data_IF_182144851450
#
_entry.id   IF_182144851450
#
_cell.length_a   1.000
_cell.length_b   1.000
_cell.length_c   1.000
_cell.angle_alpha   90.00
_cell.angle_beta   90.00
_cell.angle_gamma   90.00
#
_symmetry.space_group_name_H-M   'P 1'
#
loop_
_entity.id
_entity.type
_entity.pdbx_description
1 polymer ?
#
# COMPACT_ATOMS: atom_id res chain seq x y z
N UNK A 1 -5.63 2.50 -32.92
CA UNK A 1 -5.49 1.75 -31.56
C UNK A 1 -3.46 1.34 -31.41
N UNK A 2 -2.23 1.19 -32.32
CA UNK A 2 -1.09 1.19 -31.91
C UNK A 2 -0.27 2.31 -30.67
N UNK A 3 -1.09 3.38 -31.12
CA UNK A 3 -0.54 4.70 -29.70
C UNK A 3 -1.13 4.20 -28.29
N UNK A 4 -2.78 4.05 -28.47
CA UNK A 4 -3.17 3.65 -27.02
C UNK A 4 -2.58 2.67 -26.55
N UNK A 5 -2.37 1.29 -27.59
CA UNK A 5 -2.09 -0.09 -27.04
C UNK A 5 -0.50 0.31 -26.32
N UNK A 6 0.70 1.10 -26.62
CA UNK A 6 1.47 2.00 -26.35
C UNK A 6 1.57 2.77 -25.41
N UNK A 7 0.73 3.64 -25.14
CA UNK A 7 0.86 4.20 -23.64
C UNK A 7 0.01 3.40 -22.21
N UNK A 8 -0.94 2.52 -22.75
CA UNK A 8 -0.98 1.49 -22.06
C UNK A 8 -0.12 0.64 -21.14
N UNK A 9 0.88 0.35 -22.08
CA UNK A 9 1.75 -0.86 -21.88
C UNK A 9 2.60 -0.13 -20.90
N UNK A 10 2.91 1.23 -21.27
CA UNK A 10 3.63 2.30 -20.52
C UNK A 10 3.15 2.51 -19.20
N UNK A 11 2.06 3.07 -19.05
CA UNK A 11 1.72 2.87 -17.87
C UNK A 11 1.39 1.62 -16.57
N UNK A 12 1.42 0.92 -17.73
CA UNK A 12 1.05 -0.86 -16.71
C UNK A 12 2.95 -0.83 -15.98
N UNK A 13 3.61 -0.51 -17.06
CA UNK A 13 5.11 -0.88 -16.75
C UNK A 13 4.79 0.22 -14.98
N UNK A 14 4.64 1.17 -15.27
CA UNK A 14 4.33 2.03 -14.34
C UNK A 14 4.03 1.67 -12.50
N UNK A 15 3.03 1.36 -13.28
CA UNK A 15 2.00 0.64 -12.21
C UNK A 15 2.74 -0.44 -10.99
N UNK A 16 3.70 -1.38 -11.64
CA UNK A 16 4.42 -2.19 -11.61
C UNK A 16 5.77 -1.35 -10.88
N UNK A 17 6.00 -0.33 -11.01
CA UNK A 17 7.09 0.58 -10.56
C UNK A 17 6.37 1.34 -9.57
N UNK A 18 5.11 1.66 -9.05
CA UNK A 18 4.39 2.19 -8.00
C UNK A 18 4.10 1.19 -6.84
N UNK A 19 3.94 0.01 -7.24
CA UNK A 19 3.92 -0.87 -6.46
C UNK A 19 5.08 -1.19 -5.72
N UNK A 20 6.36 -1.10 -6.26
CA UNK A 20 7.36 -1.55 -5.91
C UNK A 20 7.89 -0.76 -4.56
N UNK A 21 7.64 0.70 -5.35
CA UNK A 21 7.72 2.06 -4.47
C UNK A 21 6.97 2.03 -3.10
N UNK A 22 5.69 1.70 -3.51
CA UNK A 22 4.20 1.65 -2.63
C UNK A 22 5.01 0.58 -1.49
N UNK A 23 5.41 -1.13 -1.57
CA UNK A 23 6.24 -2.14 -0.30
C UNK A 23 7.05 -1.56 0.35
N UNK A 24 7.78 -0.70 -0.15
CA UNK A 24 8.33 0.03 1.02
C UNK A 24 7.86 1.21 1.75
N UNK A 25 7.05 2.03 1.22
CA UNK A 25 6.22 2.92 2.07
C UNK A 25 5.63 2.17 2.83
N UNK A 26 4.91 0.95 2.51
CA UNK A 26 4.13 0.12 3.37
C UNK A 26 4.63 -0.11 4.42
N UNK A 27 5.97 -1.46 4.40
CA UNK A 27 6.63 -1.85 5.08
C UNK A 27 7.19 -1.01 5.86
N UNK A 28 7.66 0.43 5.82
CA UNK A 28 8.34 1.23 6.60
C UNK A 28 7.47 1.88 7.51
N UNK A 29 6.52 2.17 7.28
CA UNK A 29 5.11 3.13 7.90
C UNK A 29 4.57 1.76 8.79
N UNK A 30 4.61 0.71 9.06
CA UNK A 30 4.18 -0.39 9.77
C UNK A 30 5.35 -0.87 10.79
N UNK A 31 6.24 -0.68 10.22
CA UNK A 31 7.27 -1.11 11.56
C UNK A 31 7.14 0.73 12.46
N UNK A 32 6.94 1.69 11.76
CA UNK A 32 7.04 2.92 12.42
C UNK A 32 5.77 3.14 13.67
N UNK A 33 4.56 2.78 13.15
CA UNK A 33 3.25 2.82 13.31
C UNK A 33 2.95 1.20 14.19
N UNK A 34 4.02 0.36 14.42
CA UNK A 34 3.70 -0.72 15.26
C UNK A 34 4.73 -0.31 16.60
N UNK A 35 6.05 0.16 16.24
CA UNK A 35 6.92 1.04 16.86
C UNK A 35 5.91 2.11 18.08
N UNK A 36 5.14 2.83 17.58
CA UNK A 36 4.22 3.91 18.22
C UNK A 36 3.47 3.20 18.93
N UNK A 37 2.31 2.00 18.74
CA UNK A 37 0.99 1.87 19.23
C UNK A 37 1.48 0.86 19.83
N UNK A 38 2.84 -0.13 19.95
CA UNK A 38 2.76 -1.64 21.27
C UNK A 38 3.25 -1.30 22.55
N UNK A 39 2.85 -1.60 23.42
CA UNK A 39 3.49 -1.07 24.70
C UNK A 39 4.34 -2.56 24.96
N UNK A 40 5.60 -2.50 26.30
CA UNK A 40 6.03 -3.42 26.61
C UNK A 40 5.37 -4.22 27.52
N UNK A 41 4.70 -5.12 27.30
CA UNK A 41 4.09 -6.36 28.04
C UNK A 41 4.58 -6.99 28.95
N UNK A 42 5.95 -7.33 28.74
CA UNK A 42 6.75 -8.19 29.46
C UNK A 42 8.14 -8.03 29.17
N UNK A 43 8.90 -9.26 29.57
CA UNK A 43 10.07 -9.33 28.75
C UNK A 43 10.31 -11.19 29.13
N UNK A 44 11.36 -11.68 27.83
CA UNK A 44 11.80 -12.59 27.99
C UNK A 44 13.25 -12.77 28.59
N UNK A 45 13.81 -13.53 30.11
CA UNK A 45 14.81 -13.39 30.32
C UNK A 45 15.79 -14.85 29.83
N UNK A 46 16.55 -14.12 28.74
CA UNK A 46 17.57 -14.78 28.40
C UNK A 46 18.82 -15.07 29.48
N UNK A 47 19.26 -16.40 29.42
CA UNK A 47 20.23 -16.74 30.44
C UNK A 47 21.62 -17.33 29.20
N UNK A 48 22.81 -16.40 30.04
CA UNK A 48 23.76 -16.87 29.82
C UNK A 48 24.63 -17.79 30.78
N UNK A 49 24.54 -18.94 30.95
CA UNK A 49 25.48 -20.36 31.77
C UNK A 49 27.05 -19.90 31.62
N UNK A 50 27.08 -19.66 32.67
CA UNK A 50 28.90 -19.58 32.95
C UNK A 50 29.51 -20.88 32.59
N UNK A 51 29.11 -21.77 32.37
CA UNK A 51 29.86 -23.03 32.12
C UNK A 51 29.91 -23.11 30.72
N UNK A 52 28.71 -23.11 29.87
CA UNK A 52 29.01 -23.32 28.11
C UNK A 52 29.09 -21.82 27.34
N UNK A 53 28.51 -20.93 28.29
CA UNK A 53 28.28 -19.32 27.08
C UNK A 53 27.45 -19.71 26.25
N UNK A 54 26.51 -20.52 26.73
CA UNK A 54 25.34 -20.53 25.42
C UNK A 54 23.89 -19.98 26.00
N UNK A 55 23.31 -19.19 24.93
CA UNK A 55 22.24 -18.35 25.75
C UNK A 55 21.28 -19.01 25.49
N UNK A 56 19.99 -19.08 26.15
CA UNK A 56 18.84 -19.78 26.06
C UNK A 56 17.79 -18.85 26.88
N UNK A 57 16.71 -19.11 26.59
CA UNK A 57 15.30 -18.40 27.14
C UNK A 57 14.93 -18.90 28.35
N UNK A 58 15.22 -18.47 29.36
CA UNK A 58 14.89 -19.13 31.08
C UNK A 58 13.01 -18.98 30.80
N UNK A 59 13.09 -18.15 31.00
CA UNK A 59 11.08 -17.77 31.01
C UNK A 59 11.04 -16.42 30.55
N UNK A 60 9.80 -16.23 30.67
CA UNK A 60 8.86 -15.09 30.02
C UNK A 60 8.12 -14.34 31.22
N UNK A 61 7.98 -13.20 31.50
CA UNK A 61 7.78 -12.50 32.61
C UNK A 61 7.04 -11.35 31.82
N UNK A 62 5.33 -11.26 32.53
CA UNK A 62 4.39 -10.32 32.08
C UNK A 62 4.68 -9.62 33.24
N UNK A 63 4.37 -8.18 32.87
CA UNK A 63 4.22 -7.15 34.25
C UNK A 63 2.56 -7.13 34.40
N UNK A 64 1.61 -7.66 33.93
CA UNK A 64 0.32 -7.99 34.56
C UNK A 64 0.40 -9.21 35.37
N UNK A 65 1.50 -9.79 35.83
CA UNK A 65 2.02 -10.90 36.80
C UNK A 65 2.14 -10.57 37.84
N UNK A 66 2.30 -9.31 38.56
CA UNK A 66 3.16 -8.69 39.64
C UNK A 66 4.82 -8.62 39.51
N UNK A 67 5.28 -8.74 40.84
CA UNK A 67 6.75 -8.59 41.22
C UNK A 67 7.25 -10.35 40.34
N UNK A 68 8.12 -10.17 39.32
CA UNK A 68 9.71 -11.52 39.38
C UNK A 68 9.87 -11.72 40.16
N UNK A 69 9.78 -12.59 40.72
CA UNK A 69 10.53 -13.27 41.90
C UNK A 69 11.20 -14.47 41.32
N UNK A 70 11.39 -14.61 39.93
CA UNK A 70 12.57 -15.78 39.50
C UNK A 70 13.79 -14.93 38.99
N UNK A 71 13.96 -14.17 38.55
CA UNK A 71 15.19 -13.11 38.16
C UNK A 71 16.40 -13.33 39.25
N UNK A 72 16.18 -12.98 40.40
CA UNK A 72 17.09 -13.16 41.55
C UNK A 72 17.32 -14.86 41.66
N UNK A 73 16.87 -16.07 41.33
CA UNK A 73 16.80 -17.09 41.86
C UNK A 73 17.55 -17.51 40.41
N UNK A 74 17.44 -17.23 39.20
CA UNK A 74 17.98 -18.23 38.31
C UNK A 74 19.69 -17.20 37.98
N UNK A 75 20.37 -15.60 38.21
CA UNK A 75 21.29 -14.90 39.05
C UNK A 75 22.39 -15.68 40.14
N UNK A 76 20.60 -16.11 41.31
CA UNK A 76 21.96 -16.94 42.09
C UNK A 76 22.14 -18.33 41.72
N UNK A 77 21.85 -18.82 40.64
CA UNK A 77 22.43 -20.27 39.86
C UNK A 77 23.34 -19.94 38.74
N UNK A 78 24.22 -18.88 39.16
CA UNK A 78 24.87 -18.33 38.01
C UNK A 78 24.70 -18.41 36.66
N UNK A 79 23.36 -18.00 36.29
CA UNK A 79 22.84 -17.35 35.19
C UNK A 79 23.58 -15.68 34.87
N UNK A 80 23.98 -15.35 33.93
CA UNK A 80 23.91 -13.95 33.67
C UNK A 80 22.11 -13.70 33.01
N UNK A 81 21.56 -12.86 33.06
CA UNK A 81 19.83 -12.64 33.05
C UNK A 81 20.06 -11.54 32.00
N UNK A 82 19.72 -11.44 30.64
CA UNK A 82 19.35 -10.57 30.06
C UNK A 82 17.75 -9.93 29.52
N UNK A 83 17.04 -8.72 29.49
CA UNK A 83 15.84 -8.82 29.40
C UNK A 83 15.45 -8.42 27.48
N UNK A 84 14.93 -9.61 26.73
CA UNK A 84 13.80 -9.17 25.91
C UNK A 84 12.82 -8.98 26.04
N UNK A 85 12.47 -7.19 26.02
CA UNK A 85 11.02 -6.74 25.50
C UNK A 85 10.07 -7.38 24.54
N UNK A 86 8.94 -8.14 25.70
CA UNK A 86 7.76 -8.79 24.82
C UNK A 86 6.46 -7.48 24.65
N UNK A 87 6.82 -7.26 22.93
CA UNK A 87 5.84 -5.89 23.48
C UNK A 87 4.45 -6.41 22.73
N UNK A 88 2.96 -5.91 23.44
CA UNK A 88 2.02 -5.94 22.86
C UNK A 88 1.80 -6.21 20.92
N UNK A 89 0.69 -6.73 20.58
CA UNK A 89 -0.25 -6.30 19.49
C UNK A 89 -0.39 -4.55 19.24
N UNK A 90 -0.74 -4.46 18.07
CA UNK A 90 -0.81 -2.88 17.77
C UNK A 90 -2.06 -3.19 18.53
N UNK A 91 -2.30 -1.45 18.92
CA UNK A 91 -3.70 -1.09 19.42
C UNK A 91 -5.08 -0.99 17.98
N UNK A 92 -6.13 -1.25 18.28
CA UNK A 92 -7.52 -0.93 17.49
C UNK A 92 -7.03 0.47 16.83
N UNK A 93 -7.14 1.24 17.45
CA UNK A 93 -6.23 2.88 17.03
C UNK A 93 -5.18 2.41 16.27
N UNK A 94 -4.34 2.29 16.91
CA UNK A 94 -2.92 2.03 15.63
C UNK A 94 -2.98 1.20 14.23
N UNK A 95 -3.90 0.21 14.12
CA UNK A 95 -4.38 -0.40 13.26
C UNK A 95 -5.17 0.50 12.41
N UNK A 96 -5.94 1.24 12.96
CA UNK A 96 -6.62 1.94 12.01
C UNK A 96 -6.34 3.64 11.62
N UNK A 97 -5.01 3.87 12.09
CA UNK A 97 -3.50 5.07 11.91
C UNK A 97 -2.76 4.63 10.77
N UNK A 98 -2.14 3.23 11.01
CA UNK A 98 -1.68 2.03 9.83
C UNK A 98 -2.15 2.26 8.67
N UNK A 99 -3.68 1.86 8.60
CA UNK A 99 -4.59 1.46 7.10
C UNK A 99 -4.82 2.92 6.53
N UNK A 100 -5.01 4.10 7.69
CA UNK A 100 -5.24 5.34 6.74
C UNK A 100 -4.15 6.36 5.79
N UNK A 101 -3.10 5.92 7.01
CA UNK A 101 -1.96 6.61 6.52
C UNK A 101 -1.18 5.76 5.26
N UNK A 102 -1.37 5.18 5.59
CA UNK A 102 -0.63 3.49 4.21
C UNK A 102 -1.69 4.22 2.57
N UNK A 103 -2.58 3.76 3.22
CA UNK A 103 -3.62 4.44 2.01
C UNK A 103 -3.95 5.56 1.87
N UNK A 104 -3.28 6.91 2.21
CA UNK A 104 -3.04 8.12 1.80
C UNK A 104 -1.80 8.41 0.73
N UNK A 105 -0.98 7.45 1.49
CA UNK A 105 0.28 8.11 0.81
C UNK A 105 0.26 7.02 -0.58
N UNK A 106 0.15 6.21 -0.90
CA UNK A 106 -0.01 5.27 -1.79
C UNK A 106 -0.96 5.69 -2.83
N UNK A 107 -2.03 6.27 -2.14
CA UNK A 107 -3.07 6.62 -3.46
C UNK A 107 -2.37 7.92 -4.34
N UNK A 108 -1.33 8.90 -2.89
CA UNK A 108 -0.88 10.52 -3.67
C UNK A 108 -0.03 9.68 -4.24
N UNK A 109 1.00 8.47 -3.90
CA UNK A 109 2.18 8.25 -4.85
C UNK A 109 1.01 7.37 -6.47
N UNK A 110 0.72 6.85 -6.44
CA UNK A 110 -0.24 6.64 -7.55
C UNK A 110 -0.59 7.72 -8.32
N UNK A 111 -1.40 8.66 -8.03
CA UNK A 111 -2.09 9.40 -8.87
C UNK A 111 -0.37 10.44 -9.33
N UNK A 112 0.21 10.94 -8.63
CA UNK A 112 1.64 11.40 -8.75
C UNK A 112 2.47 10.67 -9.92
N UNK A 113 2.65 9.65 -10.35
CA UNK A 113 3.14 8.98 -11.25
C UNK A 113 1.96 9.00 -12.42
N UNK A 114 0.50 8.59 -12.38
CA UNK A 114 -0.07 8.43 -13.48
C UNK A 114 -0.16 9.84 -14.04
N UNK A 115 -0.40 10.87 -12.92
CA UNK A 115 -1.32 12.40 -13.43
C UNK A 115 -0.27 13.27 -14.78
N UNK A 116 1.27 13.14 -14.85
CA UNK A 116 1.87 14.18 -15.47
C UNK A 116 1.93 14.04 -17.30
N UNK A 117 1.95 12.44 -17.21
CA UNK A 117 1.92 11.99 -18.74
C UNK A 117 0.62 11.82 -19.43
N UNK A 118 -0.21 11.56 -18.38
CA UNK A 118 -1.92 11.74 -19.28
C UNK A 118 -2.11 13.56 -19.45
N UNK A 119 -1.57 14.19 -18.51
CA UNK A 119 -1.98 15.64 -18.76
C UNK A 119 -1.01 16.12 -19.76
N UNK A 120 0.20 15.92 -19.64
CA UNK A 120 0.88 16.08 -21.22
C UNK A 120 0.38 16.18 -22.36
N UNK A 121 0.07 14.70 -22.31
CA UNK A 121 -0.77 13.91 -23.68
C UNK A 121 -2.27 14.78 -23.83
N UNK A 122 -3.18 14.87 -23.08
CA UNK A 122 -4.25 15.19 -23.30
C UNK A 122 -3.85 16.75 -23.85
N UNK A 123 -3.09 17.81 -23.32
CA UNK A 123 -2.38 18.91 -23.60
C UNK A 123 -1.54 19.03 -25.15
N UNK A 124 -1.03 17.59 -25.71
CA UNK A 124 -0.78 17.94 -27.03
C UNK A 124 -2.05 17.43 -28.29
N UNK A 125 -2.91 16.51 -27.06
CA UNK A 125 -4.00 16.54 -28.32
C UNK A 125 -5.20 17.22 -28.50
N UNK A 126 -5.12 17.86 -27.29
CA UNK A 126 -5.55 19.21 -27.54
C UNK A 126 -5.43 20.10 -28.88
N UNK A 127 -4.02 20.33 -28.73
CA UNK A 127 -3.28 21.10 -29.66
C UNK A 127 -3.33 21.00 -31.64
N UNK A 128 -3.18 19.15 -31.33
CA UNK A 128 -3.42 18.61 -32.77
C UNK A 128 -4.83 18.54 -32.78
N UNK A 129 -5.87 18.86 -32.08
CA UNK A 129 -7.44 18.82 -32.59
C UNK A 129 -7.68 20.17 -32.92
N UNK A 130 -6.92 20.80 -31.92
CA UNK A 130 -7.32 22.45 -32.54
C UNK A 130 -6.68 22.99 -33.93
N UNK A 131 -5.51 22.45 -34.79
CA UNK A 131 -4.99 22.50 -35.73
C UNK A 131 -5.46 21.48 -37.14
N UNK A 132 -6.43 21.33 -36.39
CA UNK A 132 -6.90 19.73 -37.43
C UNK A 132 -5.98 18.44 -37.68
N UNK A 133 -4.99 18.12 -37.01
CA UNK A 133 -3.97 17.07 -37.41
C UNK A 133 -4.56 15.58 -36.91
N UNK A 134 -5.49 16.20 -36.02
CA UNK A 134 -6.11 14.85 -34.86
C UNK A 134 -7.24 15.12 -34.73
N UNK A 135 -8.10 13.60 -34.96
CA UNK A 135 -9.95 13.73 -34.27
C UNK A 135 -9.67 13.63 -32.91
N UNK A 136 -10.69 14.16 -32.32
CA UNK A 136 -11.17 14.28 -30.67
C UNK A 136 -11.07 12.68 -30.40
N UNK A 137 -10.42 12.91 -29.32
CA UNK A 137 -10.79 11.36 -28.58
C UNK A 137 -10.52 11.73 -26.79
N UNK A 138 -11.88 12.03 -26.39
CA UNK A 138 -11.88 12.61 -24.61
C UNK A 138 -11.45 11.66 -24.24
N UNK A 139 -11.99 10.17 -24.81
CA UNK A 139 -11.62 8.99 -23.40
C UNK A 139 -10.86 8.10 -24.03
N UNK A 140 -9.71 8.82 -24.48
CA UNK A 140 -7.99 8.45 -24.61
C UNK A 140 -7.26 7.90 -23.55
N UNK A 141 -7.81 9.11 -22.25
CA UNK A 141 -7.50 8.74 -20.85
C UNK A 141 -7.66 7.21 -20.38
N UNK A 142 -8.98 7.30 -20.35
CA UNK A 142 -9.99 6.26 -19.80
C UNK A 142 -9.12 4.75 -21.06
N UNK A 143 -9.53 4.66 -21.90
CA UNK A 143 -9.40 3.22 -22.71
C UNK A 143 -7.61 3.44 -22.19
N UNK A 144 -6.53 3.90 -22.44
CA UNK A 144 -5.17 3.49 -21.66
C UNK A 144 -5.25 3.12 -20.18
N UNK A 145 -6.17 3.62 -19.59
CA UNK A 145 -6.19 3.06 -17.92
C UNK A 145 -6.39 1.98 -17.78
N UNK A 146 -7.77 1.33 -18.60
CA UNK A 146 -8.57 -0.03 -18.82
C UNK A 146 -7.57 -1.07 -19.24
N UNK A 147 -6.78 -0.25 -20.21
CA UNK A 147 -5.89 -1.71 -20.80
C UNK A 147 -4.49 -2.05 -20.12
N UNK A 148 -4.32 -0.75 -19.44
CA UNK A 148 -3.13 -1.11 -18.54
C UNK A 148 -3.62 -1.55 -17.44
N UNK A 149 -4.60 -1.58 -16.49
CA UNK A 149 -5.13 -2.43 -15.88
C UNK A 149 -5.45 -4.01 -16.02
N UNK A 150 -5.58 -4.55 -16.85
CA UNK A 150 -6.49 -6.07 -17.26
C UNK A 150 -5.52 -6.85 -16.80
N UNK A 151 -4.04 -7.24 -17.19
CA UNK A 151 -3.34 -8.05 -16.54
C UNK A 151 -3.65 -8.57 -14.96
N UNK A 152 -4.12 -7.05 -14.46
CA UNK A 152 -4.36 -6.68 -12.38
C UNK A 152 -5.88 -7.29 -12.29
N UNK A 153 -6.31 -6.84 -13.33
CA UNK A 153 -8.16 -7.62 -13.30
C UNK A 153 -8.20 -9.22 -13.38
N UNK A 154 -7.21 -9.26 -14.72
CA UNK A 154 -6.84 -11.06 -15.16
C UNK A 154 -6.39 -11.45 -13.31
N UNK A 155 -5.57 -11.29 -13.01
CA UNK A 155 -4.94 -11.63 -11.66
C UNK A 155 -5.98 -11.88 -10.75
N UNK A 156 -6.92 -10.70 -10.38
CA UNK A 156 -7.88 -10.61 -9.44
C UNK A 156 -8.97 -11.88 -9.86
N UNK A 157 -9.47 -11.75 -10.97
CA UNK A 157 -9.98 -13.53 -11.45
C UNK A 157 -9.36 -14.31 -11.43
N UNK A 158 -8.48 -14.83 -11.58
CA UNK A 158 -7.51 -16.66 -11.27
C UNK A 158 -7.80 -16.15 -9.82
N UNK A 159 -7.41 -15.52 -9.16
CA UNK A 159 -7.37 -15.80 -7.73
C UNK A 159 -8.77 -15.64 -6.82
N UNK A 160 -10.09 -14.93 -7.36
CA UNK A 160 -11.20 -15.33 -6.82
C UNK A 160 -11.78 -16.61 -7.62
N UNK A 161 -11.98 -16.76 -8.92
CA UNK A 161 -12.35 -18.56 -9.10
C UNK A 161 -11.61 -19.28 -9.35
N UNK A 162 -10.10 -19.64 -9.54
CA UNK A 162 -9.93 -20.52 -9.72
C UNK A 162 -8.46 -20.69 -8.37
N UNK A 163 -7.77 -20.22 -7.60
CA UNK A 163 -6.92 -20.01 -6.41
C UNK A 163 -7.63 -19.66 -5.09
N UNK A 164 -8.90 -20.17 -5.15
CA UNK A 164 -9.69 -19.90 -3.80
C UNK A 164 -8.91 -20.36 -2.40
N UNK A 165 -8.41 -21.15 -2.98
CA UNK A 165 -7.76 -21.16 -0.79
C UNK A 165 -6.27 -20.99 -0.88
N UNK A 166 -5.96 -19.76 -1.78
CA UNK A 166 -4.78 -18.86 -1.05
C UNK A 166 -5.16 -18.13 -0.73
N UNK A 167 -4.11 -17.18 0.38
CA UNK A 167 -4.52 -16.41 1.49
C UNK A 167 -4.81 -14.85 0.63
N UNK A 168 -5.32 -13.99 1.04
CA UNK A 168 -5.34 -12.85 0.22
C UNK A 168 -3.73 -11.83 0.62
N UNK A 169 -3.32 -12.49 1.13
CA UNK A 169 -1.95 -11.63 1.82
C UNK A 169 -0.84 -12.02 0.15
N UNK A 170 -0.84 -13.21 -0.63
CA UNK A 170 -1.10 -13.04 -1.45
C UNK A 170 -0.70 -12.34 -2.69
N UNK A 171 -2.09 -12.03 -2.80
CA UNK A 171 -2.42 -11.56 -3.99
C UNK A 171 -2.09 -9.42 -3.44
N UNK A 172 -2.02 -9.44 -2.29
CA UNK A 172 -1.58 -8.30 -1.68
C UNK A 172 0.23 -8.30 -1.98
N UNK A 173 0.67 -8.72 -2.31
CA UNK A 173 1.87 -8.50 -2.99
C UNK A 173 2.15 -8.34 -4.14
N UNK A 174 1.28 -8.10 -5.00
CA UNK A 174 0.97 -7.46 -6.08
C UNK A 174 0.24 -5.96 -6.59
N UNK A 175 -0.30 -5.84 -5.58
CA UNK A 175 -0.70 -4.85 -5.68
C UNK A 175 -0.90 -4.06 -4.19
N UNK A 176 0.39 -3.68 -3.92
CA UNK A 176 0.91 -2.87 -2.87
C UNK A 176 0.54 -1.22 -3.20
N UNK A 177 0.10 -0.74 -3.97
CA UNK A 177 -0.33 0.61 -4.52
C UNK A 177 -1.97 0.46 -3.76
N UNK A 178 -2.64 -0.60 -3.55
CA UNK A 178 -3.90 -0.55 -2.69
C UNK A 178 -3.71 -1.26 -1.43
N UNK A 179 -2.57 -1.48 -0.97
CA UNK A 179 -2.49 -2.91 0.01
C UNK A 179 -3.57 -2.50 0.94
N UNK A 180 -3.63 -1.08 1.95
CA UNK A 180 -4.45 -0.97 2.78
C UNK A 180 -6.05 -0.56 2.67
N UNK A 181 -6.07 -0.54 1.42
CA UNK A 181 -7.12 -0.64 0.96
C UNK A 181 -8.13 -1.46 0.48
N UNK A 182 -7.35 -2.84 -0.08
CA UNK A 182 -7.67 -4.47 0.08
C UNK A 182 -8.38 -4.99 1.25
N UNK A 183 -7.55 -4.05 2.72
CA UNK A 183 -7.84 -4.75 3.90
C UNK A 183 -8.69 -4.06 4.46
N UNK A 184 -9.00 -2.97 3.94
CA UNK A 184 -10.17 -2.12 4.61
C UNK A 184 -11.89 -2.72 3.62
N UNK A 185 -11.64 -3.10 2.54
CA UNK A 185 -12.53 -4.12 1.91
C UNK A 185 -12.82 -5.33 2.55
N UNK A 186 -12.13 -6.13 2.67
CA UNK A 186 -12.25 -7.48 3.06
C UNK A 186 -11.98 -7.92 4.43
N UNK A 187 -10.76 -7.21 5.33
CA UNK A 187 -9.86 -7.72 6.15
C UNK A 187 -8.69 -8.15 6.01
N UNK A 188 -8.34 -8.53 7.28
CA UNK A 188 -6.88 -9.04 7.00
C UNK A 188 -6.99 -10.47 7.44
N UNK A 189 -6.10 -11.79 6.99
CA UNK A 189 -6.11 -12.75 7.55
C UNK A 189 -7.15 -14.30 6.54
N UNK A 190 -7.62 -13.48 5.89
CA UNK A 190 -9.10 -14.60 5.55
C UNK A 190 -8.06 -15.00 3.84
N UNK A 191 -9.13 -16.23 3.63
CA UNK A 191 -8.86 -16.83 2.05
C UNK A 191 -9.40 -16.26 1.21
N UNK A 192 -9.31 -16.86 0.34
CA UNK A 192 -10.08 -15.85 -1.53
C UNK A 192 -11.57 -16.58 -1.29
N UNK A 193 -11.45 -18.03 -1.06
CA UNK A 193 -12.93 -18.60 -0.71
C UNK A 193 -13.93 -18.48 0.30
N UNK A 194 -13.46 -17.10 1.00
CA UNK A 194 -14.39 -16.48 2.41
C UNK A 194 -14.61 -14.94 1.23
N UNK A 195 -14.16 -14.72 0.13
CA UNK A 195 -14.14 -13.54 0.23
C UNK A 195 -15.93 -13.33 -1.05
N UNK A 196 -16.28 -12.57 -0.33
CA UNK A 196 -18.53 -12.22 -0.83
C UNK A 196 -18.06 -11.75 -2.24
N UNK A 197 -18.86 -11.78 -2.84
CA UNK A 197 -19.44 -11.70 -4.15
C UNK A 197 -18.87 -9.73 -3.98
N UNK A 198 -19.96 -9.07 -3.04
CA UNK A 198 -20.08 -7.61 -2.75
C UNK A 198 -18.38 -6.83 -2.74
N UNK A 199 -17.61 -8.26 -2.20
CA UNK A 199 -15.83 -7.76 -1.55
C UNK A 199 -15.32 -7.87 -3.31
N UNK A 200 -15.33 -8.64 -3.79
CA UNK A 200 -14.94 -8.97 -5.17
C UNK A 200 -15.44 -7.84 -6.07
N UNK A 201 -16.67 -7.24 -5.69
CA UNK A 201 -16.77 -5.72 -6.85
C UNK A 201 -15.88 -4.59 -6.33
N UNK A 202 -15.99 -5.05 -4.68
CA UNK A 202 -15.02 -3.37 -3.85
C UNK A 202 -13.62 -3.52 -4.59
N UNK A 203 -12.83 -4.90 -4.44
CA UNK A 203 -11.29 -4.80 -5.26
C UNK A 203 -11.23 -4.80 -6.81
N UNK A 204 -12.72 -4.86 -7.53
CA UNK A 204 -12.19 -4.26 -9.04
C UNK A 204 -12.35 -3.19 -8.87
N UNK A 205 -13.27 -1.99 -7.87
CA UNK A 205 -13.30 -1.06 -7.61
C UNK A 205 -12.25 -0.33 -7.52
N UNK A 206 -11.68 -0.86 -6.98
CA UNK A 206 -10.06 -0.55 -6.29
C UNK A 206 -9.14 -0.40 -7.37
N UNK A 207 -9.13 -1.32 -8.86
CA UNK A 207 -8.49 -1.55 -10.00
C UNK A 207 -8.78 -0.11 -11.00
N UNK A 208 -9.97 0.47 -10.37
CA UNK A 208 -10.47 1.74 -11.22
C UNK A 208 -9.89 3.10 -10.65
N UNK A 209 -8.83 3.11 -9.74
CA UNK A 209 -8.39 4.40 -9.29
C UNK A 209 -7.15 4.69 -10.53
N UNK A 210 -7.01 3.82 -11.00
CA UNK A 210 -5.60 3.66 -12.25
C UNK A 210 -6.39 4.63 -13.53
N UNK A 211 -7.43 3.73 -14.18
CA UNK A 211 -7.85 4.41 -15.21
C UNK A 211 -9.11 5.87 -15.01
N UNK A 212 -9.28 6.26 -13.68
CA UNK A 212 -9.99 7.52 -13.89
C UNK A 212 -8.81 8.42 -12.96
N UNK A 213 -8.13 8.13 -12.47
CA UNK A 213 -6.65 8.66 -12.83
C UNK A 213 -6.24 9.80 -13.83
N UNK A 214 -6.05 8.41 -14.60
CA UNK A 214 -5.69 8.74 -16.53
C UNK A 214 -6.66 9.45 -16.81
N UNK A 215 -7.61 9.24 -16.76
CA UNK A 215 -8.73 10.15 -17.37
C UNK A 215 -9.14 11.40 -17.20
N UNK A 216 -9.01 11.72 -15.74
CA UNK A 216 -8.97 13.07 -15.09
C UNK A 216 -7.86 13.50 -15.67
N UNK A 217 -6.59 13.41 -15.56
CA UNK A 217 -5.79 14.00 -16.11
C UNK A 217 -5.92 14.16 -17.24
N UNK A 218 -6.11 13.30 -18.36
CA UNK A 218 -5.92 13.65 -19.38
C UNK A 218 -7.32 14.79 -19.71
N UNK A 219 -8.48 14.65 -19.40
CA UNK A 219 -9.25 15.44 -19.35
C UNK A 219 -8.99 17.02 -19.12
N UNK A 220 -8.11 17.33 -17.88
CA UNK A 220 -7.67 18.24 -17.23
C UNK A 220 -6.39 18.83 -18.27
N UNK A 221 -5.14 18.30 -18.74
CA UNK A 221 -4.48 18.55 -19.70
C UNK A 221 -5.44 19.25 -21.03
N UNK A 222 -6.29 18.08 -21.58
CA UNK A 222 -6.68 18.72 -22.81
C UNK A 222 -7.86 20.30 -22.20
N UNK A 223 -8.22 20.34 -21.50
CA UNK A 223 -8.76 21.45 -21.38
C UNK A 223 -7.47 22.86 -20.66
N UNK A 224 -6.40 22.65 -21.05
CA UNK A 224 -5.01 23.39 -20.51
C UNK A 224 -5.34 23.60 -18.69
N UNK A 225 -5.64 22.61 -17.87
CA UNK A 225 -6.10 23.24 -16.34
C UNK A 225 -4.76 21.74 -15.53
N UNK A 226 -3.36 22.88 -15.29
CA UNK A 226 -2.83 22.37 -14.37
C UNK A 226 -3.17 22.13 -12.87
N UNK A 227 -2.48 20.69 -12.34
CA UNK A 227 -3.06 20.88 -10.94
C UNK A 227 -1.78 21.43 -10.03
N UNK A 228 -0.59 20.81 -10.83
CA UNK A 228 0.57 21.21 -10.36
C UNK A 228 0.46 22.61 -10.25
N UNK A 229 0.32 23.46 -11.00
CA UNK A 229 0.44 24.94 -11.06
C UNK A 229 -0.56 25.78 -10.04
N UNK A 230 -1.47 25.04 -10.04
CA UNK A 230 -2.28 25.51 -8.94
C UNK A 230 -2.12 25.43 -7.09
N UNK A 231 -1.61 24.38 -7.33
CA UNK A 231 -1.00 24.17 -5.97
C UNK A 231 0.34 24.48 -5.49
N UNK A 232 1.35 25.08 -6.81
CA UNK A 232 2.54 25.77 -6.14
C UNK A 232 2.45 27.04 -6.55
N UNK A 233 1.51 27.51 -7.50
CA UNK A 233 1.41 28.83 -7.35
C UNK A 233 -0.12 29.78 -6.85
N UNK A 234 0.00 30.23 -5.70
CA UNK A 234 -1.07 30.76 -5.32
C UNK A 234 -0.90 32.17 -6.05
N UNK A 235 -2.22 32.34 -6.86
CA UNK A 235 -2.79 33.90 -7.50
C UNK A 235 -2.42 34.96 -6.15
N UNK A 236 -1.33 35.94 -6.82
CA UNK A 236 -0.97 36.98 -6.51
C UNK A 236 -2.17 37.92 -7.17
N UNK A 237 -3.01 38.20 -5.67
CA UNK A 237 -4.08 39.34 -5.82
C UNK A 237 -3.24 40.70 -6.59
N UNK A 238 -3.76 41.07 -7.83
CA UNK A 238 -3.09 42.02 -8.38
C UNK A 238 -4.04 43.24 -7.45
N UNK A 239 -2.59 44.13 -6.98
CA UNK A 239 -2.69 45.21 -6.39
C UNK A 239 -3.35 46.71 -7.23
#
# INVERSE_FOLDING_TARGET
MKEILKNSLALFGRTVVIDIMCLFLVISLLVLITAAFSENIGYEAIGTSSETQESEVLYKHYYADGEDTKKAEYEENGYTVTERKIRSEISKAGNAVYLTVTAVFCLILTVSFVYPKFWQMGTKDSNLVQFKHKTEDKLKGLKCGILAMLPGIILLCVFYFVLRNTPIGIYKIFNFSVYSLIDLVIGSDIYFKEVSFLQFLGLLALKSIVPLTAYGAYLLGYKNISLGEKFIYKKKKEV
#
